data_IF_365148712899
#
_entry.id   IF_365148712899
#
_cell.length_a   1.000
_cell.length_b   1.000
_cell.length_c   1.000
_cell.angle_alpha   90.00
_cell.angle_beta   90.00
_cell.angle_gamma   90.00
#
_symmetry.space_group_name_H-M   'P 1'
#
loop_
_entity.id
_entity.type
_entity.pdbx_description
1 polymer ?
#
# COMPACT_ATOMS: atom_id res chain seq x y z
N UNK A 1 11.61 35.39 -90.63
CA UNK A 1 10.16 35.43 -89.45
C UNK A 1 10.96 34.11 -89.16
N UNK A 2 11.57 34.37 -87.49
CA UNK A 2 11.79 32.93 -86.65
C UNK A 2 10.94 32.74 -85.96
N UNK A 3 9.97 32.29 -85.46
CA UNK A 3 9.30 31.91 -84.43
C UNK A 3 10.47 31.22 -83.51
N UNK A 4 10.51 31.87 -81.90
CA UNK A 4 10.64 30.95 -81.12
C UNK A 4 10.11 29.87 -80.30
N UNK A 5 10.27 28.84 -80.24
CA UNK A 5 9.19 27.50 -79.26
C UNK A 5 9.93 28.07 -78.31
N UNK A 6 9.18 28.58 -76.77
CA UNK A 6 9.73 28.75 -75.19
C UNK A 6 9.12 27.19 -74.85
N UNK A 7 10.63 26.32 -74.77
CA UNK A 7 9.81 25.38 -74.01
C UNK A 7 9.35 25.52 -72.24
N UNK A 8 8.36 25.26 -72.57
CA UNK A 8 7.87 25.11 -71.27
C UNK A 8 8.22 24.16 -69.87
N UNK A 9 9.11 24.80 -68.69
CA UNK A 9 9.60 24.05 -68.00
C UNK A 9 8.34 23.29 -67.37
N UNK A 10 8.39 22.10 -67.39
CA UNK A 10 7.76 21.29 -66.68
C UNK A 10 8.19 21.10 -65.17
N UNK A 11 7.58 21.95 -64.61
CA UNK A 11 7.32 22.52 -63.18
C UNK A 11 7.39 20.72 -62.06
N UNK A 12 8.50 20.21 -62.01
CA UNK A 12 8.80 19.08 -60.79
C UNK A 12 7.71 19.30 -59.33
N UNK A 13 6.37 18.94 -59.90
CA UNK A 13 5.68 18.54 -59.15
C UNK A 13 6.41 17.29 -57.53
N UNK A 14 7.32 17.60 -57.04
CA UNK A 14 7.46 16.53 -55.82
C UNK A 14 6.91 16.88 -54.65
N UNK A 15 5.67 15.66 -54.32
CA UNK A 15 5.13 16.25 -53.25
C UNK A 15 5.90 16.52 -51.70
N UNK A 16 5.90 17.60 -51.17
CA UNK A 16 6.15 17.93 -49.94
C UNK A 16 6.55 16.21 -48.96
N UNK A 17 7.34 15.39 -49.10
CA UNK A 17 7.95 14.64 -48.05
C UNK A 17 7.81 15.06 -46.50
N UNK A 18 6.95 15.43 -45.88
CA UNK A 18 7.11 16.18 -44.18
C UNK A 18 5.69 15.95 -43.73
N UNK A 19 5.09 16.23 -44.32
CA UNK A 19 3.43 15.97 -43.59
C UNK A 19 3.18 14.92 -42.84
N UNK A 20 3.09 13.69 -43.00
CA UNK A 20 3.05 12.63 -42.72
C UNK A 20 4.27 11.96 -41.52
N UNK A 21 5.54 12.28 -41.20
CA UNK A 21 5.88 12.17 -40.43
C UNK A 21 5.83 13.07 -39.20
N UNK A 22 5.11 14.27 -39.16
CA UNK A 22 4.81 14.98 -38.18
C UNK A 22 3.45 14.30 -37.75
N UNK A 23 2.96 14.00 -38.16
CA UNK A 23 1.21 12.63 -37.87
C UNK A 23 1.65 11.85 -36.55
N UNK A 24 2.75 11.27 -37.39
CA UNK A 24 3.15 9.82 -36.54
C UNK A 24 4.31 10.49 -35.06
N UNK A 25 5.07 11.18 -35.47
CA UNK A 25 5.62 12.11 -34.05
C UNK A 25 4.72 12.73 -33.20
N UNK A 26 3.80 13.40 -33.56
CA UNK A 26 2.58 13.90 -32.48
C UNK A 26 1.52 12.45 -31.76
N UNK A 27 1.35 11.65 -32.54
CA UNK A 27 1.00 10.68 -31.95
C UNK A 27 1.04 9.75 -30.70
N UNK A 28 2.80 9.67 -31.41
CA UNK A 28 3.77 9.15 -30.20
C UNK A 28 4.66 9.87 -29.22
N UNK A 29 4.88 10.87 -29.53
CA UNK A 29 4.78 12.20 -28.30
C UNK A 29 3.75 11.93 -27.29
N UNK A 30 2.17 12.38 -27.67
CA UNK A 30 1.51 11.78 -27.14
C UNK A 30 1.25 10.67 -26.07
N UNK A 31 1.75 9.61 -26.82
CA UNK A 31 1.78 8.43 -25.81
C UNK A 31 2.16 8.53 -24.81
N UNK A 32 3.85 8.67 -24.50
CA UNK A 32 4.57 8.91 -23.59
C UNK A 32 3.63 9.65 -22.53
N UNK A 33 3.15 10.62 -22.57
CA UNK A 33 2.20 11.47 -21.71
C UNK A 33 1.33 10.86 -20.97
N UNK A 34 0.38 9.99 -21.61
CA UNK A 34 -0.69 9.84 -21.41
C UNK A 34 0.02 8.42 -20.27
N UNK A 35 0.90 7.88 -20.93
CA UNK A 35 1.72 6.36 -19.96
C UNK A 35 2.03 7.47 -18.73
N UNK A 36 2.72 8.29 -19.01
CA UNK A 36 3.10 9.20 -17.53
C UNK A 36 2.39 9.24 -16.33
N UNK A 37 0.61 9.76 -16.82
CA UNK A 37 -0.16 10.40 -16.39
C UNK A 37 -0.44 9.50 -15.70
N UNK A 38 -0.81 7.91 -16.89
CA UNK A 38 -1.23 6.91 -15.70
C UNK A 38 -0.32 6.21 -14.94
N UNK A 39 0.71 6.40 -15.13
CA UNK A 39 1.93 5.44 -13.76
C UNK A 39 1.88 6.97 -12.43
N UNK A 40 1.70 7.82 -12.83
CA UNK A 40 1.55 9.02 -11.72
C UNK A 40 0.18 8.61 -11.31
N UNK A 41 -0.53 8.94 -11.75
CA UNK A 41 -2.37 8.25 -10.94
C UNK A 41 -2.43 7.07 -10.11
N UNK A 42 -1.74 6.03 -11.02
CA UNK A 42 -1.52 4.62 -10.05
C UNK A 42 -0.90 4.97 -9.31
N UNK A 43 0.27 5.39 -9.40
CA UNK A 43 1.00 5.74 -8.24
C UNK A 43 0.60 6.62 -6.88
N UNK A 44 -0.26 7.53 -6.90
CA UNK A 44 -0.91 8.04 -6.00
C UNK A 44 -1.75 7.35 -5.33
N UNK A 45 -2.06 6.64 -6.13
CA UNK A 45 -3.48 6.24 -5.49
C UNK A 45 -3.22 4.65 -4.62
N UNK A 46 -1.80 4.28 -5.14
CA UNK A 46 -1.33 3.39 -4.24
C UNK A 46 -0.57 3.72 -3.05
N UNK A 47 -0.56 4.85 -2.97
CA UNK A 47 0.15 5.80 -2.06
C UNK A 47 -1.14 6.04 -1.15
N UNK A 48 -2.23 6.45 -0.90
CA UNK A 48 -2.90 6.90 -0.26
C UNK A 48 -3.90 5.81 0.30
N UNK A 49 -3.94 4.65 -0.99
CA UNK A 49 -4.45 3.16 -0.53
C UNK A 49 -3.45 2.64 1.05
N UNK A 50 -2.17 2.53 0.42
CA UNK A 50 -1.20 2.13 1.83
C UNK A 50 -1.20 2.95 3.15
N UNK A 51 -1.07 4.32 2.63
CA UNK A 51 -1.62 4.95 3.97
C UNK A 51 -2.38 5.11 5.10
N UNK A 52 -3.59 4.90 4.19
CA UNK A 52 -5.33 4.48 4.68
C UNK A 52 -4.64 2.89 5.98
N UNK A 53 -4.65 2.09 4.88
CA UNK A 53 -4.28 0.56 5.48
C UNK A 53 -3.77 0.52 6.93
N UNK A 54 -2.28 1.44 6.42
CA UNK A 54 -1.15 2.03 7.77
C UNK A 54 -2.11 2.56 9.14
N UNK A 55 -2.75 3.38 8.77
CA UNK A 55 -3.50 4.23 9.43
C UNK A 55 -4.69 3.58 10.27
N UNK A 56 -4.91 2.74 9.49
CA UNK A 56 -6.13 1.73 10.22
C UNK A 56 -5.64 0.30 10.76
N UNK A 57 -4.67 -0.24 10.26
CA UNK A 57 -4.03 -1.05 11.15
C UNK A 57 -3.73 -0.42 12.60
N UNK A 58 -2.71 0.63 12.41
CA UNK A 58 -2.61 1.33 13.87
C UNK A 58 -3.54 1.49 15.07
N UNK A 59 -4.86 2.21 14.49
CA UNK A 59 -6.05 2.30 15.22
C UNK A 59 -6.55 1.30 15.69
N UNK A 60 -6.44 0.05 15.02
CA UNK A 60 -6.95 -1.47 15.77
C UNK A 60 -5.86 -2.10 16.45
N UNK A 61 -4.89 -1.38 16.69
CA UNK A 61 -3.80 -2.84 17.55
C UNK A 61 -4.14 -1.88 19.05
N UNK A 62 -4.69 -2.85 19.94
CA UNK A 62 -4.72 -2.92 21.31
C UNK A 62 -3.36 -2.93 22.04
N UNK A 63 -2.76 -2.11 22.91
CA UNK A 63 -1.66 -2.18 23.35
C UNK A 63 -1.99 -2.70 24.71
N UNK A 64 -1.17 -4.07 25.18
CA UNK A 64 -0.79 -4.08 26.36
C UNK A 64 -0.53 -3.50 27.39
N UNK A 65 -0.66 -3.04 28.43
CA UNK A 65 0.04 -2.38 29.48
C UNK A 65 1.36 -3.02 29.81
N UNK A 66 2.28 -1.86 29.89
CA UNK A 66 3.81 -2.26 29.86
C UNK A 66 4.50 -3.85 29.25
N UNK A 67 3.43 -3.47 27.83
CA UNK A 67 4.50 -4.22 26.58
C UNK A 67 5.18 -2.69 25.92
N UNK A 68 6.69 -3.89 25.58
CA UNK A 68 7.33 -2.62 25.02
C UNK A 68 7.55 -3.33 23.50
N UNK A 69 6.78 -1.51 22.58
CA UNK A 69 6.82 -2.32 20.98
C UNK A 69 8.76 -2.92 20.79
N UNK A 70 9.21 -3.92 19.82
CA UNK A 70 10.06 -4.37 19.41
C UNK A 70 10.43 -2.99 17.99
N UNK A 71 9.18 -4.10 17.38
CA UNK A 71 9.23 -3.63 15.97
C UNK A 71 8.19 -3.22 15.37
N UNK A 72 8.26 -2.21 14.29
CA UNK A 72 6.74 -1.62 13.73
C UNK A 72 7.36 -1.66 12.52
N UNK A 73 7.34 -2.84 11.84
CA UNK A 73 7.59 -3.20 10.40
C UNK A 73 6.44 -2.49 9.34
N UNK A 74 6.02 -1.88 8.83
CA UNK A 74 5.47 -1.23 7.56
C UNK A 74 5.84 -0.77 6.04
N UNK A 75 5.60 -2.30 5.93
CA UNK A 75 6.09 -2.81 4.47
C UNK A 75 5.46 -2.13 3.27
N UNK A 76 5.50 -1.06 2.22
CA UNK A 76 4.71 -0.65 1.38
C UNK A 76 4.06 -1.88 0.18
N UNK A 77 2.97 -1.93 0.31
CA UNK A 77 1.65 -2.73 -0.03
C UNK A 77 2.18 -3.96 0.35
N UNK A 78 2.46 -4.40 1.50
CA UNK A 78 3.05 -5.55 2.58
C UNK A 78 2.30 -6.11 3.01
N UNK A 79 2.66 -6.79 3.99
CA UNK A 79 2.56 -6.97 5.32
C UNK A 79 2.68 -6.45 6.56
N UNK A 80 1.78 -6.00 6.77
CA UNK A 80 2.27 -4.74 8.18
C UNK A 80 2.32 -5.57 9.50
N UNK A 81 3.21 -5.56 10.38
CA UNK A 81 3.73 -5.95 11.27
C UNK A 81 3.72 -5.16 12.74
N UNK A 82 3.83 -5.58 13.93
CA UNK A 82 4.04 -5.01 14.69
C UNK A 82 3.98 -6.01 15.79
N UNK A 83 5.19 -6.16 16.51
CA UNK A 83 6.24 -6.94 17.46
C UNK A 83 5.80 -6.03 18.86
N UNK A 84 4.73 -6.47 19.73
CA UNK A 84 5.14 -6.38 21.34
C UNK A 84 6.23 -7.30 22.14
N UNK A 85 6.44 -6.94 23.19
CA UNK A 85 6.84 -7.92 24.38
C UNK A 85 6.79 -7.39 25.36
N UNK A 86 6.27 -8.29 26.09
CA UNK A 86 5.95 -8.15 28.40
C UNK A 86 6.65 -9.20 28.81
N UNK A 87 7.32 -8.92 29.85
CA UNK A 87 7.78 -10.04 31.11
C UNK A 87 6.79 -10.61 31.58
N UNK A 88 5.06 -10.66 31.32
CA UNK A 88 4.32 -11.06 31.57
C UNK A 88 4.19 -12.53 30.81
N UNK A 89 3.05 -13.90 31.48
CA UNK A 89 3.28 -15.21 31.33
C UNK A 89 2.38 -14.97 30.05
N UNK A 90 2.30 -15.64 28.83
CA UNK A 90 1.44 -15.96 27.67
C UNK A 90 0.01 -16.11 28.15
N UNK A 91 0.10 -16.82 28.81
CA UNK A 91 -1.83 -17.09 29.48
C UNK A 91 -2.52 -15.76 30.11
N UNK A 92 -1.76 -15.47 30.87
CA UNK A 92 -2.65 -13.77 31.07
C UNK A 92 -2.32 -12.55 30.26
N UNK A 93 -1.53 -12.56 29.26
CA UNK A 93 -1.01 -11.60 28.48
C UNK A 93 -2.85 -11.99 27.16
N UNK A 94 -3.08 -13.43 26.88
CA UNK A 94 -4.42 -13.73 26.36
C UNK A 94 -5.38 -13.33 26.90
N UNK A 95 -5.51 -13.71 28.33
CA UNK A 95 -6.90 -13.82 28.91
C UNK A 95 -7.14 -12.44 28.75
N UNK A 96 -6.08 -11.53 29.10
CA UNK A 96 -6.54 -9.78 28.75
C UNK A 96 -7.26 -9.50 27.04
N UNK A 97 -6.54 -9.55 26.28
CA UNK A 97 -6.82 -9.73 24.77
C UNK A 97 -8.26 -10.18 24.75
N UNK A 98 -8.56 -11.74 25.27
CA UNK A 98 -9.73 -12.19 25.55
C UNK A 98 -10.82 -11.45 25.99
N UNK A 99 -10.71 -11.31 26.76
CA UNK A 99 -11.43 -9.45 27.75
C UNK A 99 -11.74 -8.53 27.15
N UNK A 100 -10.74 -7.53 26.33
CA UNK A 100 -11.20 -6.71 25.73
C UNK A 100 -11.79 -7.02 24.68
N UNK A 101 -11.74 -8.06 23.48
CA UNK A 101 -12.56 -8.39 22.77
C UNK A 101 -14.33 -8.91 23.01
N UNK A 102 -14.35 -9.63 24.26
CA UNK A 102 -15.33 -9.86 24.44
C UNK A 102 -16.05 -8.78 25.05
N UNK A 103 -15.61 -7.79 25.05
CA UNK A 103 -16.36 -6.48 25.72
C UNK A 103 -16.52 -5.62 24.54
N UNK A 104 -15.80 -5.37 23.39
CA UNK A 104 -16.26 -5.11 22.16
C UNK A 104 -17.53 -5.69 21.73
N UNK A 105 -17.36 -6.95 20.92
CA UNK A 105 -18.65 -7.91 20.92
C UNK A 105 -19.65 -8.04 22.07
N UNK A 106 -19.71 -7.81 23.14
CA UNK A 106 -20.97 -7.61 23.90
C UNK A 106 -21.57 -6.07 23.63
N UNK A 107 -20.52 -4.90 23.66
CA UNK A 107 -21.51 -3.77 22.98
C UNK A 107 -21.94 -3.49 21.63
N UNK A 108 -21.02 -4.70 20.84
CA UNK A 108 -21.67 -4.66 19.32
C UNK A 108 -23.11 -5.30 19.06
N UNK A 109 -23.69 -6.49 20.24
CA UNK A 109 -24.77 -7.29 20.04
C UNK A 109 -25.71 -6.30 20.90
N UNK A 110 -25.32 -5.45 22.09
CA UNK A 110 -26.29 -4.61 22.77
C UNK A 110 -26.74 -3.33 21.68
N UNK A 111 -25.74 -2.74 20.58
CA UNK A 111 -25.96 -1.86 19.39
C UNK A 111 -26.41 -1.83 18.31
N UNK A 112 -25.88 -3.28 18.10
CA UNK A 112 -26.66 -4.05 16.89
C UNK A 112 -25.42 -3.63 15.59
N UNK A 113 -24.19 -3.07 15.91
CA UNK A 113 -23.44 -2.68 15.27
C UNK A 113 -22.07 -3.51 15.12
N UNK A 114 -21.93 -4.62 14.05
CA UNK A 114 -20.97 -5.21 13.94
C UNK A 114 -19.58 -4.99 12.83
N UNK A 115 -19.86 -3.64 12.73
CA UNK A 115 -18.62 -3.06 11.93
C UNK A 115 -17.63 -3.05 12.18
N UNK A 116 -17.56 -2.97 13.40
CA UNK A 116 -16.20 -2.55 14.25
C UNK A 116 -15.68 -3.21 14.97
N UNK A 117 -15.99 -4.51 14.80
CA UNK A 117 -15.24 -5.93 15.81
C UNK A 117 -13.90 -6.16 15.03
N UNK A 118 -12.87 -5.95 15.51
CA UNK A 118 -11.66 -5.74 16.07
C UNK A 118 -11.06 -7.50 15.41
N UNK A 119 -10.81 -7.66 14.19
CA UNK A 119 -10.06 -8.76 13.56
C UNK A 119 -9.17 -9.55 14.49
N UNK A 120 -9.43 -11.45 15.12
CA UNK A 120 -8.36 -11.81 15.70
C UNK A 120 -6.74 -11.94 15.35
N UNK A 121 -6.66 -11.07 14.94
CA UNK A 121 -5.14 -10.56 14.01
C UNK A 121 -3.63 -10.71 15.26
N UNK A 122 -3.67 -10.81 16.18
CA UNK A 122 -3.03 -10.91 17.23
C UNK A 122 -2.45 -12.69 17.67
N UNK A 123 -1.24 -12.69 17.86
CA UNK A 123 -0.27 -13.87 17.83
C UNK A 123 -0.06 -13.66 18.88
N UNK A 124 0.38 -14.70 20.02
CA UNK A 124 0.64 -14.56 21.02
C UNK A 124 1.90 -16.12 21.52
N UNK A 125 3.32 -15.19 21.82
CA UNK A 125 4.00 -16.38 21.47
C UNK A 125 4.90 -16.45 23.34
N UNK A 126 5.98 -17.37 23.75
CA UNK A 126 6.57 -17.56 24.63
C UNK A 126 7.83 -17.06 24.30
N UNK A 127 8.52 -16.02 24.69
CA UNK A 127 9.45 -15.77 24.79
C UNK A 127 10.83 -16.87 24.98
N UNK A 128 11.00 -17.42 23.30
CA UNK A 128 12.31 -18.27 23.64
C UNK A 128 13.62 -17.35 23.45
N UNK A 129 14.22 -17.60 25.24
CA UNK A 129 15.69 -16.89 25.28
C UNK A 129 15.46 -14.84 25.25
N UNK A 130 15.23 -14.77 26.64
CA UNK A 130 15.82 -13.62 27.23
C UNK A 130 16.84 -14.14 28.07
N UNK A 131 18.36 -13.76 27.50
CA UNK A 131 19.44 -14.26 28.15
C UNK A 131 19.79 -13.87 29.59
N UNK A 132 20.16 -15.18 30.02
CA UNK A 132 20.80 -15.17 31.45
C UNK A 132 19.85 -14.97 32.82
N UNK A 133 18.65 -14.16 32.78
CA UNK A 133 17.87 -14.35 33.87
C UNK A 133 16.74 -15.20 34.06
N UNK A 134 16.08 -15.88 33.10
CA UNK A 134 14.78 -16.62 33.05
C UNK A 134 13.74 -16.08 33.02
N UNK A 135 13.47 -14.64 32.77
CA UNK A 135 12.30 -14.27 33.19
C UNK A 135 11.64 -14.73 32.39
N UNK A 136 10.55 -15.28 32.75
CA UNK A 136 9.72 -16.01 31.67
C UNK A 136 8.82 -14.67 30.99
N UNK A 137 8.58 -14.64 29.40
CA UNK A 137 7.86 -13.19 29.03
C UNK A 137 7.18 -14.28 27.67
N UNK A 138 6.55 -13.19 27.06
CA UNK A 138 5.83 -13.14 25.95
C UNK A 138 5.72 -11.84 24.83
N UNK A 139 5.90 -12.74 23.73
CA UNK A 139 5.99 -11.75 22.48
C UNK A 139 4.37 -11.64 21.78
N UNK A 140 4.21 -10.90 21.54
CA UNK A 140 2.68 -10.51 20.94
C UNK A 140 3.00 -10.43 19.34
N UNK A 141 2.61 -10.61 18.51
CA UNK A 141 2.56 -10.10 17.24
C UNK A 141 0.85 -9.91 16.26
N UNK A 142 1.07 -8.56 15.86
CA UNK A 142 -0.01 -8.19 15.28
C UNK A 142 0.66 -8.12 13.95
N UNK A 143 -0.30 -8.71 12.85
CA UNK A 143 -0.54 -8.73 11.62
C UNK A 143 -1.20 -8.87 11.31
N UNK A 144 -1.28 -7.90 9.78
CA UNK A 144 -2.50 -7.39 8.44
C UNK A 144 -1.62 -7.40 7.63
N UNK A 145 -2.29 -7.90 6.08
CA UNK A 145 -2.56 -7.89 4.61
C UNK A 145 -3.24 -6.84 4.54
N UNK A 146 -2.60 -5.48 3.43
CA UNK A 146 -3.36 -4.61 2.89
C UNK A 146 -3.46 -5.11 1.57
N UNK A 147 -4.23 -4.88 0.91
CA UNK A 147 -4.76 -5.38 -0.30
C UNK A 147 -4.78 -4.20 -1.13
#
# INVERSE_FOLDING_TARGET
MFASYSSGNHGDYRPPVGSHDRQFRGVFAGLWLIIACVIASFSVLSFVMNSRCQAAFRSTIYHYPGAQVITDQAEYLGTQRVIMTTTDDTAQVEQWFIGQVSQVMRRAVVTGDFTNIPARNWLIEPLENSGADGVAGSRITFSTTCP
#
